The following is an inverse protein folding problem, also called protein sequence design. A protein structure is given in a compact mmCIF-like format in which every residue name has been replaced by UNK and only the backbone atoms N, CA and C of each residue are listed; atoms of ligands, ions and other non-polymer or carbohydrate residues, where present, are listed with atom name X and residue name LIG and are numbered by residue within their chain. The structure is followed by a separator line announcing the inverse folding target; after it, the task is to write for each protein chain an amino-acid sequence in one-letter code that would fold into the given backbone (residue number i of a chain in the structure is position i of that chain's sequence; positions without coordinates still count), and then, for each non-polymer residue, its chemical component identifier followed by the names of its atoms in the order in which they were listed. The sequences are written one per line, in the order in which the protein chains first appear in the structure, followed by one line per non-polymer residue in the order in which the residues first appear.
data_IF_310925639613
#
_entry.id   IF_310925639613
#
_cell.length_a   1.000
_cell.length_b   1.000
_cell.length_c   1.000
_cell.angle_alpha   90.00
_cell.angle_beta   90.00
_cell.angle_gamma   90.00
#
_symmetry.space_group_name_H-M   'P 1'
#
loop_
_entity.id
_entity.type
_entity.pdbx_description
1 polymer ?
#
# COMPACT_ATOMS: atom_id res chain seq x y z
N UNK A 1 -1.16 -10.67 -6.44
CA UNK A 1 -1.30 -9.48 -8.47
C UNK A 1 -1.97 -8.74 -8.10
N UNK A 2 -3.03 -8.38 -6.88
CA UNK A 2 -3.68 -7.17 -6.77
C UNK A 2 -2.88 -5.90 -6.17
N UNK A 3 -1.65 -5.44 -5.88
CA UNK A 3 -0.76 -4.20 -6.30
C UNK A 3 -0.72 -3.74 -6.95
N UNK A 4 -0.18 -4.69 -8.22
CA UNK A 4 -0.19 -4.16 -9.59
C UNK A 4 -1.60 -3.20 -9.89
N UNK A 5 -3.00 -3.69 -9.59
CA UNK A 5 -4.21 -3.06 -10.09
C UNK A 5 -4.13 -1.93 -9.55
N UNK A 6 -3.72 -2.31 -7.90
CA UNK A 6 -4.37 -1.01 -7.19
C UNK A 6 -3.31 0.32 -7.76
N UNK A 7 -2.12 -0.06 -7.47
CA UNK A 7 -1.19 0.86 -8.11
C UNK A 7 -1.55 2.06 -9.49
N UNK A 8 -1.80 0.98 -10.54
CA UNK A 8 -2.18 1.90 -11.41
C UNK A 8 -3.98 2.42 -11.59
N UNK A 9 -4.61 2.42 -10.75
CA UNK A 9 -6.33 2.55 -10.48
C UNK A 9 -5.84 3.82 -9.72
N UNK A 10 -4.95 4.03 -8.67
CA UNK A 10 -4.51 5.12 -8.07
C UNK A 10 -3.96 6.22 -8.78
N UNK A 11 -3.01 5.65 -9.68
CA UNK A 11 -2.31 6.82 -10.57
C UNK A 11 -3.29 7.34 -11.86
N UNK A 12 -4.50 6.46 -11.96
CA UNK A 12 -5.39 6.91 -13.20
C UNK A 12 -6.66 7.73 -12.37
N UNK A 13 -6.57 7.67 -10.93
CA UNK A 13 -7.77 8.74 -10.48
C UNK A 13 -6.85 10.08 -10.46
N UNK A 14 -5.74 9.54 -9.43
CA UNK A 14 -4.68 11.21 -9.34
C UNK A 14 -4.58 11.65 -10.90
N UNK A 15 -4.06 11.40 -12.05
CA UNK A 15 -4.35 11.70 -12.88
C UNK A 15 -5.69 12.57 -13.46
N UNK A 16 -6.89 11.62 -13.00
CA UNK A 16 -8.09 12.58 -13.48
C UNK A 16 -8.41 13.76 -12.74
N UNK A 17 -8.09 13.49 -11.26
CA UNK A 17 -8.16 14.97 -10.82
C UNK A 17 -6.85 16.10 -10.89
N UNK A 18 -5.98 15.67 -10.74
CA UNK A 18 -4.82 16.65 -11.23
C UNK A 18 -5.07 17.31 -12.61
N UNK A 19 -5.81 16.49 -13.51
CA UNK A 19 -6.27 16.90 -14.65
C UNK A 19 -7.23 18.07 -14.90
N UNK A 20 -8.34 17.61 -14.50
CA UNK A 20 -9.50 18.60 -13.60
C UNK A 20 -9.41 19.62 -12.72
N UNK A 21 -8.34 19.76 -11.87
CA UNK A 21 -7.79 21.03 -11.26
C UNK A 21 -6.86 21.91 -11.80
N UNK A 22 -5.94 21.09 -13.27
CA UNK A 22 -4.92 22.08 -13.51
C UNK A 22 -3.66 21.92 -13.22
N UNK A 23 -3.53 20.63 -12.26
CA UNK A 23 -2.36 20.43 -11.97
C UNK A 23 -1.07 19.52 -12.37
N UNK A 24 0.05 19.54 -12.71
CA UNK A 24 0.56 18.29 -13.11
C UNK A 24 0.27 17.08 -12.54
N UNK A 25 -0.30 16.92 -14.05
CA UNK A 25 -0.48 15.02 -14.39
C UNK A 25 0.82 14.38 -13.86
N UNK A 26 1.99 14.63 -14.73
CA UNK A 26 2.88 14.03 -14.25
C UNK A 26 3.71 13.97 -13.25
N UNK A 27 3.59 14.90 -12.25
CA UNK A 27 4.55 14.66 -10.85
C UNK A 27 3.38 13.39 -9.74
N UNK A 28 1.36 14.16 -10.32
CA UNK A 28 0.67 13.06 -9.98
C UNK A 28 0.81 11.71 -10.26
N UNK A 29 1.11 11.25 -11.27
CA UNK A 29 1.52 10.10 -12.01
C UNK A 29 2.43 9.55 -11.11
N UNK A 30 3.69 9.90 -11.18
CA UNK A 30 5.01 9.44 -10.91
C UNK A 30 5.06 9.56 -9.59
N UNK A 31 4.23 10.37 -8.12
CA UNK A 31 4.23 9.54 -7.17
C UNK A 31 3.00 8.65 -6.99
N UNK A 32 1.71 8.67 -7.65
CA UNK A 32 1.03 7.64 -7.46
C UNK A 32 2.29 6.20 -7.79
N UNK A 33 2.88 5.97 -8.83
CA UNK A 33 3.54 4.95 -9.62
C UNK A 33 4.64 4.43 -8.25
N UNK A 34 4.90 5.46 -7.44
CA UNK A 34 6.25 5.27 -6.65
C UNK A 34 5.59 5.43 -4.89
N UNK A 35 4.15 5.03 -4.60
CA UNK A 35 3.90 5.48 -3.18
C UNK A 35 3.97 4.16 -1.97
N UNK A 36 3.77 3.20 -2.57
CA UNK A 36 3.48 1.54 -2.51
C UNK A 36 4.62 0.55 -2.34
N UNK A 37 5.98 1.24 -3.39
CA UNK A 37 6.89 0.07 -3.44
C UNK A 37 7.82 -0.57 -2.72
N UNK A 38 7.43 -0.07 -0.51
CA UNK A 38 8.33 -0.69 -0.23
C UNK A 38 6.90 -1.22 0.51
N UNK A 39 5.78 -1.51 -0.04
CA UNK A 39 5.30 -2.65 0.67
C UNK A 39 5.24 -3.94 1.00
N UNK A 40 5.18 -4.65 2.10
CA UNK A 40 5.33 -6.09 2.52
C UNK A 40 4.69 -7.16 1.76
N UNK A 41 5.33 -8.30 1.57
CA UNK A 41 4.18 -9.38 1.38
C UNK A 41 3.17 -9.49 2.28
N UNK A 42 1.75 -9.95 2.46
CA UNK A 42 0.50 -9.88 2.78
C UNK A 42 0.69 -8.51 3.02
N UNK A 43 0.84 -7.61 2.55
CA UNK A 43 0.03 -6.34 2.20
C UNK A 43 0.36 -5.70 4.12
N UNK A 44 -0.34 -5.39 4.99
CA UNK A 44 -0.16 -4.34 6.03
C UNK A 44 -0.09 -5.64 7.07
N UNK A 45 -0.25 -7.06 6.91
CA UNK A 45 -0.17 -8.57 8.06
C UNK A 45 1.83 -8.04 7.95
N UNK A 46 2.13 -8.65 6.83
CA UNK A 46 3.70 -8.45 6.54
C UNK A 46 4.10 -6.61 7.23
N UNK A 47 3.58 -5.58 7.11
CA UNK A 47 3.64 -4.92 7.77
C UNK A 47 3.81 -4.44 9.14
N UNK A 48 2.98 -4.90 9.90
CA UNK A 48 2.88 -5.50 11.33
C UNK A 48 4.10 -6.76 12.17
N UNK A 49 4.37 -6.87 11.01
CA UNK A 49 5.21 -8.27 11.44
C UNK A 49 6.73 -7.84 11.50
N UNK A 50 6.86 -7.03 10.18
CA UNK A 50 8.28 -6.12 9.96
C UNK A 50 8.62 -4.92 11.84
N UNK A 51 7.49 -4.46 11.79
CA UNK A 51 7.22 -3.06 12.52
C UNK A 51 7.15 -3.81 14.15
N UNK A 52 6.80 -5.09 14.56
CA UNK A 52 7.43 -5.85 16.00
C UNK A 52 8.43 -6.31 16.09
N UNK A 53 9.35 -6.72 15.32
CA UNK A 53 10.85 -7.18 14.85
C UNK A 53 11.90 -6.25 15.15
N UNK A 54 10.98 -4.92 14.11
CA UNK A 54 12.22 -3.57 13.79
C UNK A 54 11.30 -2.41 13.41
N UNK A 55 11.41 -1.25 13.66
CA UNK A 55 11.07 0.08 13.39
C UNK A 55 10.63 -0.11 11.69
N UNK A 56 9.59 -0.44 11.25
CA UNK A 56 9.16 -0.32 9.95
C UNK A 56 8.08 -0.13 9.60
N UNK A 57 7.50 1.25 8.64
CA UNK A 57 6.77 1.37 7.89
C UNK A 57 6.78 1.59 6.30
N UNK A 58 5.82 1.16 5.44
CA UNK A 58 6.12 0.89 3.98
C UNK A 58 6.22 2.47 3.61
N UNK A 59 5.79 2.97 3.71
CA UNK A 59 5.88 4.95 3.10
C UNK A 59 7.36 5.44 3.73
N UNK A 60 8.00 4.98 4.69
CA UNK A 60 9.45 5.11 4.56
C UNK A 60 10.35 4.40 3.83
N UNK A 61 9.71 2.95 3.23
CA UNK A 61 10.75 1.72 2.69
C UNK A 61 10.08 2.38 1.20
N UNK A 62 8.94 2.68 0.95
CA UNK A 62 8.85 3.22 -0.84
C UNK A 62 10.13 4.49 -0.94
N UNK A 63 10.51 5.15 -0.08
CA UNK A 63 11.02 6.33 -0.19
C UNK A 63 12.64 5.78 -0.14
N UNK A 64 12.84 4.95 0.89
CA UNK A 64 14.25 3.79 0.63
C UNK A 64 14.34 3.04 -0.52
N UNK A 65 13.71 2.11 -0.98
CA UNK A 65 13.38 1.77 -2.48
C UNK A 65 13.92 2.57 -3.53
N UNK A 66 13.35 3.90 -3.52
CA UNK A 66 13.53 4.78 -4.90
C UNK A 66 14.91 5.72 -4.71
N UNK A 67 15.44 5.39 -3.26
CA UNK A 67 16.55 6.02 -2.84
C UNK A 67 18.18 5.87 -2.77
N UNK A 68 17.89 4.25 -2.41
CA UNK A 68 19.20 3.84 -2.25
C UNK A 68 19.10 2.25 -2.45
N UNK A 69 17.98 1.43 -2.90
CA UNK A 69 17.70 0.43 -3.37
C UNK A 69 18.22 0.23 -4.68
N UNK A 70 17.29 0.96 -5.41
CA UNK A 70 16.86 0.75 -6.80
C UNK A 70 18.33 1.08 -7.40
N UNK A 71 18.68 0.67 -9.28
CA UNK A 71 19.56 0.78 -10.04
C UNK A 71 21.37 0.45 -8.80
N UNK A 72 20.77 -1.38 -8.39
CA UNK A 72 22.16 -0.94 -7.41
C UNK A 72 22.43 -0.35 -6.49
N UNK A 73 22.09 0.06 -5.52
CA UNK A 73 21.91 0.70 -5.00
C UNK A 73 22.15 2.49 -4.83
N UNK A 74 22.29 2.67 -6.22
CA UNK A 74 22.30 4.33 -6.75
C UNK A 74 21.21 5.39 -6.41
N UNK A 75 19.66 4.71 -6.23
CA UNK A 75 18.70 5.15 -6.55
C UNK A 75 18.23 5.56 -7.81
N UNK A 76 17.09 6.41 -7.76
CA UNK A 76 16.62 6.42 -8.97
C UNK A 76 16.68 7.93 -9.19
N UNK A 77 17.32 9.09 -8.36
CA UNK A 77 17.56 10.38 -8.77
C UNK A 77 16.18 10.98 -8.84
N UNK A 78 14.48 11.07 -7.93
CA UNK A 78 13.66 11.56 -8.21
C UNK A 78 13.85 13.51 -7.38
N UNK A 79 12.89 14.34 -7.95
CA UNK A 79 12.56 15.22 -7.76
C UNK A 79 11.98 15.03 -6.28
N UNK A 80 12.73 16.26 -5.46
CA UNK A 80 11.75 16.33 -4.18
C UNK A 80 10.64 16.09 -3.81
N UNK A 81 9.70 16.59 -4.50
CA UNK A 81 8.04 16.82 -4.72
C UNK A 81 7.73 15.33 -4.84
N UNK A 82 8.06 14.60 -5.97
CA UNK A 82 8.15 13.38 -5.68
C UNK A 82 7.94 12.32 -4.87
N UNK A 83 9.13 12.92 -4.05
CA UNK A 83 9.87 12.28 -2.79
C UNK A 83 8.95 12.29 -1.89
N UNK A 84 8.39 13.58 -1.56
CA UNK A 84 7.48 14.04 -0.43
C UNK A 84 6.09 13.29 -0.61
N UNK A 85 5.63 13.27 -1.51
CA UNK A 85 4.42 12.44 -2.15
C UNK A 85 4.13 11.02 -1.51
N UNK A 86 5.51 10.58 -2.12
CA UNK A 86 5.51 9.28 -1.77
C UNK A 86 5.90 8.73 -0.23
N UNK A 87 6.78 9.47 0.48
CA UNK A 87 6.70 9.57 2.22
C UNK A 87 5.33 10.11 2.91
N UNK A 88 4.68 10.53 1.99
CA UNK A 88 3.24 11.45 3.48
C UNK A 88 2.07 10.79 2.03
N UNK A 89 2.11 9.70 1.31
CA UNK A 89 0.83 9.47 0.67
C UNK A 89 -0.40 9.00 2.01
N UNK A 90 0.23 7.94 3.12
CA UNK A 90 -0.36 7.71 3.70
C UNK A 90 -1.74 8.50 4.81
N UNK A 91 -2.74 8.02 5.24
CA UNK A 91 -3.65 8.95 6.00
C UNK A 91 -3.48 10.11 6.96
N UNK A 92 -2.43 9.76 7.71
CA UNK A 92 -1.80 10.74 8.45
C UNK A 92 -0.16 11.13 8.39
N UNK A 93 -0.48 11.34 6.83
CA UNK A 93 1.16 12.05 5.97
C UNK A 93 0.14 13.51 5.68
N UNK A 94 1.22 14.32 4.98
CA UNK A 94 0.84 15.99 5.01
C UNK A 94 1.51 16.08 3.81
N UNK A 95 1.45 15.76 2.61
CA UNK A 95 2.09 15.97 1.15
C UNK A 95 1.82 17.88 1.27
N UNK A 96 3.27 18.11 1.09
CA UNK A 96 3.49 19.53 0.69
C UNK A 96 2.73 20.04 -0.92
N UNK A 97 2.66 19.49 -1.60
CA UNK A 97 2.25 19.43 -3.22
C UNK A 97 0.76 19.16 -3.03
N UNK A 98 0.13 19.94 -3.90
CA UNK A 98 -1.56 19.81 -4.24
C UNK A 98 -1.68 18.44 -4.89
N UNK A 99 -0.74 17.88 -5.89
CA UNK A 99 -0.54 16.24 -6.62
C UNK A 99 0.01 15.74 -5.36
N UNK A 100 0.71 15.37 -4.54
CA UNK A 100 0.51 14.75 -3.68
C UNK A 100 -0.19 14.61 -2.57
N UNK A 101 -1.17 15.03 -2.36
CA UNK A 101 -2.52 15.57 -1.74
C UNK A 101 -3.65 14.90 -2.34
N UNK A 102 -3.97 14.98 -3.93
CA UNK A 102 -4.54 13.82 -4.93
C UNK A 102 -4.20 13.26 -4.91
N UNK A 103 -2.89 12.20 -4.64
CA UNK A 103 -2.50 10.95 -4.48
C UNK A 103 -2.94 10.51 -3.11
N UNK A 104 -2.86 10.84 -2.72
CA UNK A 104 -2.95 10.40 -0.73
C UNK A 104 -4.34 10.58 -1.21
N UNK A 105 -5.49 11.31 -1.97
CA UNK A 105 -7.31 11.15 -1.82
C UNK A 105 -7.07 9.75 -2.61
N UNK A 106 -6.63 9.68 -3.53
CA UNK A 106 -6.85 8.82 -4.64
C UNK A 106 -6.46 7.54 -4.27
N UNK A 107 -5.13 7.32 -3.58
CA UNK A 107 -5.20 6.14 -2.59
C UNK A 107 -6.27 5.23 -1.81
N UNK A 108 -6.87 6.76 -1.18
CA UNK A 108 -8.24 5.84 -0.11
C UNK A 108 -9.67 5.56 -1.10
N UNK A 109 -9.60 6.35 -2.04
CA UNK A 109 -11.18 5.84 -3.11
C UNK A 109 -10.41 4.21 -3.78
N UNK A 110 -9.01 4.38 -4.49
CA UNK A 110 -9.12 3.19 -4.77
C UNK A 110 -9.27 2.21 -3.79
N UNK A 111 -8.23 2.11 -2.46
CA UNK A 111 -8.34 1.32 -1.64
C UNK A 111 -9.97 0.39 -1.37
N UNK A 112 -10.52 1.49 -1.15
CA UNK A 112 -12.14 0.77 -0.79
C UNK A 112 -13.15 0.59 -1.37
N UNK A 113 -13.08 0.98 -2.68
CA UNK A 113 -13.69 0.09 -4.23
C UNK A 113 -12.87 -1.09 -3.78
N UNK A 114 -11.62 -1.01 -4.08
CA UNK A 114 -11.16 -2.56 -4.46
C UNK A 114 -10.92 -3.52 -3.68
N UNK A 115 -11.40 -3.02 -2.32
CA UNK A 115 -11.75 -4.18 -1.21
C UNK A 115 -12.76 -4.23 -1.39
N UNK A 116 -13.94 -3.10 -1.52
CA UNK A 116 -15.67 -3.76 -1.80
C UNK A 116 -15.61 -4.54 -2.78
N UNK A 117 -14.91 -4.08 -4.06
CA UNK A 117 -15.29 -4.90 -5.20
C UNK A 117 -14.52 -6.80 -5.24
N UNK A 118 -13.33 -6.41 -4.39
CA UNK A 118 -13.15 -8.27 -4.03
C UNK A 118 -14.29 -8.95 -3.10
N UNK A 119 -14.79 -7.70 -1.80
CA UNK A 119 -15.45 -8.62 -1.14
C UNK A 119 -16.89 -9.59 -1.71
N UNK A 120 -17.32 -8.29 -2.76
CA UNK A 120 -18.66 -9.01 -3.38
C UNK A 120 -18.05 -10.59 -4.25
N UNK A 121 -17.13 -10.04 -5.31
CA UNK A 121 -16.62 -11.29 -6.09
C UNK A 121 -16.40 -12.03 -5.59
N UNK A 122 -15.35 -12.13 -4.22
CA UNK A 122 -15.73 -13.48 -3.21
C UNK A 122 -16.83 -13.72 -2.52
N UNK A 123 -18.03 -13.28 -2.71
CA UNK A 123 -19.13 -14.04 -2.06
C UNK A 123 -18.98 -13.35 -0.44
N UNK A 124 -18.37 -12.55 -0.03
CA UNK A 124 -18.57 -11.84 1.22
C UNK A 124 -19.60 -11.02 1.21
N UNK A 125 -19.73 -10.28 0.49
CA UNK A 125 -20.87 -8.91 0.84
C UNK A 125 -21.36 -8.92 -1.09
N UNK A 126 -22.75 -8.22 -0.97
CA UNK A 126 -23.52 -8.06 -2.43
C UNK A 126 -23.52 -6.37 -1.90
N UNK A 127 -24.25 -6.11 -3.12
CA UNK A 127 -24.28 -4.21 -2.89
C UNK A 127 -25.19 -3.66 -2.55
N UNK A 128 -26.21 -4.86 -2.01
CA UNK A 128 -27.45 -4.74 -1.23
C UNK A 128 -27.19 -4.67 0.42
N UNK A 129 -26.28 -5.37 0.80
CA UNK A 129 -25.69 -5.47 2.04
C UNK A 129 -25.17 -3.84 2.59
N UNK A 130 -24.88 -3.14 2.01
CA UNK A 130 -24.08 -1.57 1.84
C UNK A 130 -25.22 -1.03 2.44
N UNK A 131 -25.39 -0.03 3.29
CA UNK A 131 -26.58 0.19 4.38
C UNK A 131 -26.88 1.60 3.20
N UNK A 132 -28.30 1.75 2.97
CA UNK A 132 -29.07 2.51 2.07
C UNK A 132 -28.96 4.14 2.15
N UNK A 133 -28.84 4.30 2.84
CA UNK A 133 -28.04 6.01 2.80
C UNK A 133 -26.55 6.38 2.73
N UNK A 134 -25.66 5.34 2.62
CA UNK A 134 -24.59 5.12 2.06
C UNK A 134 -24.67 4.64 0.70
N UNK A 135 -25.59 4.00 0.16
CA UNK A 135 -25.20 3.79 -1.57
C UNK A 135 -26.16 4.82 -2.06
N UNK A 136 -27.07 5.60 -1.21
CA UNK A 136 -27.42 6.79 -2.21
C UNK A 136 -26.66 8.32 -1.93
N UNK A 137 -25.75 8.24 -0.87
CA UNK A 137 -24.76 9.64 -0.98
C UNK A 137 -23.75 9.24 -2.09
N UNK A 138 -23.15 7.77 -2.05
CA UNK A 138 -21.79 7.25 -2.85
C UNK A 138 -22.15 6.67 -4.11
N UNK A 139 -23.25 6.07 -4.14
CA UNK A 139 -23.48 5.52 -5.31
C UNK A 139 -24.10 4.36 -5.29
N UNK A 140 -24.70 3.45 -6.14
CA UNK A 140 -25.31 2.11 -5.76
C UNK A 140 -24.15 0.50 -6.39
N UNK A 141 -23.23 1.14 -6.76
CA UNK A 141 -21.68 0.57 -7.60
C UNK A 141 -21.06 0.83 -7.68
N UNK A 142 -19.75 0.46 -7.74
CA UNK A 142 -18.46 0.62 -7.09
C UNK A 142 -17.74 1.63 -9.06
N UNK A 143 -18.62 1.43 -9.95
CA UNK A 143 -18.59 2.72 -11.14
C UNK A 143 -19.16 4.27 -10.46
N UNK A 144 -20.28 4.23 -10.18
CA UNK A 144 -20.89 5.08 -9.55
C UNK A 144 -20.40 5.80 -8.38
N UNK A 145 -19.51 4.77 -7.39
CA UNK A 145 -18.86 5.55 -5.64
C UNK A 145 -17.68 6.40 -6.50
N UNK A 146 -16.94 5.60 -7.51
CA UNK A 146 -15.49 6.39 -7.69
C UNK A 146 -15.82 7.76 -8.80
N UNK A 147 -17.25 7.40 -9.29
CA UNK A 147 -17.55 8.87 -10.34
C UNK A 147 -17.88 10.03 -8.96
N UNK A 148 -18.50 9.60 -7.83
CA UNK A 148 -19.47 10.41 -7.33
C UNK A 148 -17.82 11.16 -6.48
N UNK A 149 -17.31 10.16 -5.84
CA UNK A 149 -15.86 10.80 -5.06
C UNK A 149 -15.26 11.37 -5.96
N UNK A 150 -14.74 10.77 -7.04
CA UNK A 150 -13.57 11.73 -7.79
C UNK A 150 -14.45 13.64 -8.18
N UNK A 151 -15.65 13.23 -8.60
CA UNK A 151 -16.27 14.63 -8.51
C UNK A 151 -16.75 15.12 -7.30
N UNK A 152 -16.47 15.02 -6.25
CA UNK A 152 -16.91 15.26 -5.12
C UNK A 152 -15.64 16.36 -4.80
N UNK A 153 -13.96 15.41 -4.93
CA UNK A 153 -13.40 15.87 -4.37
C UNK A 153 -12.46 16.74 -5.45
N UNK A 154 -13.02 16.75 -6.76
CA UNK A 154 -12.62 18.35 -8.20
C UNK A 154 -13.63 19.64 -7.49
N UNK A 155 -15.02 18.89 -7.45
CA UNK A 155 -15.64 20.41 -6.93
C UNK A 155 -15.39 20.94 -5.50
N UNK A 156 -15.02 20.24 -4.71
CA UNK A 156 -14.48 21.14 -3.21
C UNK A 156 -12.84 21.49 -3.47
N UNK A 157 -12.03 21.06 -4.49
CA UNK A 157 -10.93 21.48 -4.45
C UNK A 157 -10.73 22.24 -5.46
N UNK A 158 -11.36 22.59 -6.33
CA UNK A 158 -11.64 23.64 -7.99
C UNK A 158 -10.81 25.23 -6.98
N UNK A 159 -9.98 25.93 -7.40
CA UNK A 159 -9.46 26.88 -7.05
C UNK A 159 -8.73 26.98 -5.57
N UNK A 160 -8.88 25.97 -4.66
CA UNK A 160 -8.30 25.74 -3.65
C UNK A 160 -6.72 25.19 -3.26
N UNK A 161 -6.47 26.06 -2.16
CA UNK A 161 -5.28 25.99 -1.84
C UNK A 161 -4.69 24.30 -1.12
N UNK A 162 -5.82 23.79 -1.18
CA UNK A 162 -5.45 21.93 -0.16
C UNK A 162 -6.94 21.19 -1.07
N UNK A 163 -6.52 20.16 -1.29
CA UNK A 163 -7.61 19.32 -2.42
C UNK A 163 -8.55 18.36 -0.96
N UNK A 164 -9.70 18.47 -1.09
CA UNK A 164 -10.33 18.24 -0.19
C UNK A 164 -12.00 17.55 -0.58
N UNK A 165 -12.29 17.11 0.01
CA UNK A 165 -14.14 16.26 -0.02
C UNK A 165 -14.98 17.41 0.72
N UNK A 166 -16.32 17.41 0.30
CA UNK A 166 -17.15 17.80 1.07
C UNK A 166 -17.32 17.18 2.38
N UNK A 167 -17.83 17.63 3.40
CA UNK A 167 -17.88 17.04 5.08
C UNK A 167 -18.78 16.27 4.71
N UNK A 168 -20.11 16.01 3.76
CA UNK A 168 -21.29 15.29 3.56
C UNK A 168 -20.31 13.64 2.81
N UNK A 169 -19.46 14.12 1.80
CA UNK A 169 -18.77 12.74 1.29
C UNK A 169 -17.55 12.35 2.18
N UNK A 170 -17.08 12.96 2.77
CA UNK A 170 -15.93 12.44 3.79
C UNK A 170 -16.83 11.87 4.91
N UNK A 171 -18.34 12.09 5.64
CA UNK A 171 -18.65 11.51 6.46
C UNK A 171 -18.94 10.06 5.70
N UNK A 172 -19.43 10.42 4.76
CA UNK A 172 -19.94 9.09 4.13
C UNK A 172 -18.64 7.68 4.01
N UNK A 173 -17.85 7.87 3.17
CA UNK A 173 -16.71 7.57 3.10
C UNK A 173 -16.32 6.85 4.90
N UNK A 174 -16.24 7.64 5.85
CA UNK A 174 -15.22 7.31 6.80
C UNK A 174 -16.45 6.13 7.37
N UNK A 175 -18.31 6.27 6.94
CA UNK A 175 -19.07 5.44 7.48
C UNK A 175 -19.30 4.07 6.71
N UNK A 176 -18.45 4.25 5.43
CA UNK A 176 -18.30 3.17 4.62
C UNK A 176 -17.24 2.09 4.77
N UNK A 177 -15.93 2.80 5.20
CA UNK A 177 -14.65 2.27 5.55
C UNK A 177 -15.01 1.72 7.35
N UNK A 178 -15.59 2.23 7.79
CA UNK A 178 -16.61 1.11 9.02
C UNK A 178 -17.08 0.11 9.02
N UNK A 179 -18.42 0.29 8.22
CA UNK A 179 -19.10 -0.93 7.61
C UNK A 179 -17.84 -1.60 6.77
N UNK A 180 -17.36 -1.79 5.87
CA UNK A 180 -16.45 -2.69 5.68
C UNK A 180 -15.14 -3.08 6.36
N UNK A 181 -14.82 -2.57 7.25
CA UNK A 181 -13.79 -2.53 8.61
C UNK A 181 -14.68 -4.16 9.53
N UNK A 182 -16.07 -3.85 9.93
CA UNK A 182 -17.22 -4.79 10.64
C UNK A 182 -17.48 -5.83 10.16
N UNK A 183 -17.79 -5.54 8.63
CA UNK A 183 -18.51 -6.76 7.93
C UNK A 183 -17.09 -7.57 6.97
N UNK A 184 -16.36 -6.80 7.06
CA UNK A 184 -14.87 -7.54 5.42
C UNK A 184 -13.96 -8.36 6.71
N UNK A 185 -13.05 -7.10 7.11
CA UNK A 185 -12.33 -7.43 7.84
C UNK A 185 -11.78 -7.94 9.29
N UNK A 186 -12.77 -7.70 10.22
CA UNK A 186 -13.15 -9.00 11.04
C UNK A 186 -13.66 -10.36 10.84
N UNK A 187 -13.15 -10.69 9.53
CA UNK A 187 -14.22 -11.99 9.28
C UNK A 187 -13.17 -13.11 9.70
N UNK A 188 -13.40 -13.85 10.48
CA UNK A 188 -12.69 -14.95 11.56
C UNK A 188 -11.50 -15.50 10.34
N UNK A 189 -12.18 -16.18 8.77
CA UNK A 189 -11.12 -16.78 7.97
C UNK A 189 -9.93 -15.59 7.84
N UNK A 190 -10.43 -14.57 7.59
CA UNK A 190 -9.13 -13.70 6.75
C UNK A 190 -8.63 -13.41 7.71
N UNK A 191 -8.87 -13.35 9.05
CA UNK A 191 -7.65 -12.92 10.40
C UNK A 191 -7.04 -14.34 10.58
N UNK A 192 -7.51 -15.30 10.21
CA UNK A 192 -6.31 -16.42 10.91
C UNK A 192 -5.38 -16.79 9.41
N UNK A 193 -5.70 -15.83 8.64
CA UNK A 193 -4.49 -16.31 7.68
C UNK A 193 -3.64 -15.39 7.65
N UNK A 194 -3.99 -14.03 8.33
CA UNK A 194 -3.48 -12.88 8.71
C UNK A 194 -2.08 -13.00 9.64
N UNK A 195 -2.99 -13.91 10.49
CA UNK A 195 -2.19 -14.32 12.21
C UNK A 195 -0.94 -15.30 11.07
N UNK A 196 -1.53 -16.28 10.47
CA UNK A 196 -0.21 -17.33 9.77
C UNK A 196 0.75 -16.43 9.19
N UNK A 197 0.63 -15.00 8.60
CA UNK A 197 1.49 -14.31 8.01
C UNK A 197 2.40 -13.60 8.76
N UNK A 198 1.65 -13.38 9.73
CA UNK A 198 2.10 -12.25 10.72
C UNK A 198 3.74 -13.15 11.01
N UNK A 199 3.05 -14.28 11.88
CA UNK A 199 4.04 -15.33 12.48
C UNK A 199 5.24 -15.51 11.23
N UNK A 200 4.66 -16.11 10.21
CA UNK A 200 6.11 -16.82 8.82
C UNK A 200 7.37 -15.21 8.44
N UNK A 201 6.44 -14.12 8.55
CA UNK A 201 7.16 -12.57 8.07
C UNK A 201 8.49 -12.39 9.58
N UNK A 202 8.11 -12.75 10.95
CA UNK A 202 8.30 -12.88 12.02
C UNK A 202 9.66 -13.89 11.91
N UNK A 203 9.52 -15.16 11.68
CA UNK A 203 10.29 -16.24 11.97
C UNK A 203 11.50 -16.26 10.19
N UNK A 204 11.02 -15.58 9.10
CA UNK A 204 11.98 -15.07 8.40
C UNK A 204 12.98 -14.17 8.66
N UNK A 205 12.14 -13.02 9.52
CA UNK A 205 13.33 -11.71 9.84
C UNK A 205 14.60 -12.02 10.53
N UNK A 206 13.52 -13.29 12.08
CA UNK A 206 14.97 -13.66 13.09
C UNK A 206 15.60 -15.02 12.21
N UNK A 207 15.12 -15.61 11.14
CA UNK A 207 16.24 -16.32 10.33
C UNK A 207 17.31 -15.96 9.64
N UNK A 208 17.05 -14.80 8.59
CA UNK A 208 18.10 -14.01 8.20
C UNK A 208 19.35 -13.17 8.78
N UNK A 209 18.54 -12.46 10.45
CA UNK A 209 19.26 -11.93 11.41
C UNK A 209 20.53 -13.18 12.04
N UNK A 210 19.91 -13.96 11.96
CA UNK A 210 21.17 -15.11 12.63
C UNK A 210 21.66 -15.90 11.54
N UNK A 211 21.87 -16.00 9.92
CA UNK A 211 22.24 -16.76 8.85
C UNK A 211 22.10 -15.67 7.32
N UNK A 212 22.77 -14.52 7.90
CA UNK A 212 23.38 -13.32 6.75
C UNK A 212 23.74 -13.86 5.22
N UNK A 213 24.20 -15.13 5.48
CA UNK A 213 25.03 -15.85 4.92
C UNK A 213 24.37 -16.11 3.38
N UNK A 214 23.04 -16.51 3.77
CA UNK A 214 21.79 -16.79 2.70
C UNK A 214 21.61 -15.55 2.08
N UNK A 215 21.51 -14.44 2.00
CA UNK A 215 21.27 -13.44 2.05
C UNK A 215 22.01 -13.45 0.56
N UNK A 216 20.69 -13.07 -0.85
CA UNK A 216 21.22 -12.51 -1.99
C UNK A 216 22.60 -11.49 -1.93
N UNK A 217 23.25 -11.75 -3.01
CA UNK A 217 24.45 -11.01 -3.07
C UNK A 217 24.76 -9.44 -3.04
N UNK A 218 23.34 -8.99 -3.61
CA UNK A 218 23.27 -7.05 -3.03
C UNK A 218 23.46 -7.14 -1.63
N UNK A 219 22.56 -7.73 -0.88
CA UNK A 219 21.91 -7.58 0.38
C UNK A 219 23.27 -7.92 1.72
N UNK A 220 24.07 -9.00 0.95
CA UNK A 220 25.60 -9.13 1.61
C UNK A 220 26.60 -7.99 1.40
N UNK A 221 26.68 -7.66 0.07
CA UNK A 221 27.54 -6.30 -0.27
C UNK A 221 26.63 -4.79 0.41
N UNK A 222 25.48 -5.04 1.25
CA UNK A 222 25.23 -3.95 1.71
C UNK A 222 25.83 -3.82 3.15
N UNK A 223 25.32 -5.08 3.68
CA UNK A 223 25.72 -5.22 4.81
C UNK A 223 27.51 -5.08 5.03
N UNK A 224 28.10 -5.30 4.37
CA UNK A 224 29.51 -4.79 4.09
C UNK A 224 30.17 -3.58 3.89
N UNK A 225 29.58 -3.20 3.09
CA UNK A 225 29.76 -1.34 2.76
C UNK A 225 28.80 -0.42 3.24
N UNK A 226 27.58 -0.50 4.04
CA UNK A 226 26.71 0.48 4.17
C UNK A 226 26.74 0.92 6.02
N UNK A 227 26.30 2.09 6.02
CA UNK A 227 26.38 2.12 7.58
C UNK A 227 25.11 1.80 7.61
N UNK A 228 24.10 1.63 6.95
CA UNK A 228 22.91 0.65 7.75
C UNK A 228 22.64 -0.21 9.14
N UNK A 229 21.86 -0.36 9.81
CA UNK A 229 21.77 -1.86 10.43
C UNK A 229 21.32 -2.88 9.85
N UNK A 230 21.79 -3.72 10.03
CA UNK A 230 21.57 -5.35 9.53
C UNK A 230 20.19 -5.64 9.69
N UNK A 231 19.59 -5.14 10.87
CA UNK A 231 17.92 -5.46 10.61
C UNK A 231 16.91 -4.28 9.38
N UNK A 232 17.68 -2.99 9.44
CA UNK A 232 17.39 -2.55 7.93
C UNK A 232 17.65 -3.30 6.49
N UNK A 233 18.69 -4.08 6.51
CA UNK A 233 18.92 -4.15 5.27
C UNK A 233 18.19 -5.66 4.90
N UNK A 234 18.12 -6.57 6.27
CA UNK A 234 16.74 -7.57 6.62
C UNK A 234 15.49 -7.58 6.13
N UNK A 235 15.00 -5.93 6.26
CA UNK A 235 13.79 -5.57 5.88
C UNK A 235 13.74 -5.30 4.60
N UNK A 236 14.62 -5.00 3.62
CA UNK A 236 14.68 -4.32 2.68
C UNK A 236 14.53 -5.73 1.79
N UNK A 237 15.57 -6.65 2.01
CA UNK A 237 15.04 -7.18 1.56
C UNK A 237 13.95 -8.35 1.98
N UNK A 238 13.48 -8.36 2.98
CA UNK A 238 11.82 -9.40 3.00
C UNK A 238 10.82 -8.48 2.67
N UNK A 239 10.46 -7.00 2.71
CA UNK A 239 9.84 -6.24 1.86
C UNK A 239 9.51 -5.97 0.43
N UNK A 240 10.94 -6.39 -0.45
CA UNK A 240 11.22 -6.86 -1.65
C UNK A 240 10.59 -8.00 -2.10
N UNK A 241 10.17 -8.93 -1.31
CA UNK A 241 9.58 -10.35 -1.78
C UNK A 241 7.81 -10.01 -2.31
N UNK A 242 7.53 -11.11 -3.27
CA UNK A 242 5.84 -11.38 -3.28
C UNK A 242 5.82 -12.18 -2.06
N UNK A 243 4.05 -12.39 -2.13
CA UNK A 243 3.53 -13.27 -1.49
C UNK A 243 4.24 -14.78 -1.50
N UNK A 244 3.97 -15.60 -2.63
CA UNK A 244 4.43 -16.37 -3.57
C UNK A 244 5.69 -16.41 -2.96
N UNK A 245 6.65 -15.78 -3.17
CA UNK A 245 8.16 -16.21 -2.70
C UNK A 245 8.61 -15.60 -1.31
N UNK A 246 7.84 -14.96 -0.47
CA UNK A 246 7.77 -15.51 0.81
C UNK A 246 7.35 -16.58 1.38
N UNK A 247 6.41 -17.47 1.03
CA UNK A 247 6.06 -18.48 1.35
C UNK A 247 7.09 -19.83 0.82
N UNK A 248 7.58 -19.34 -0.48
CA UNK A 248 8.72 -20.42 -0.82
C UNK A 248 9.94 -20.29 0.03
N UNK A 249 9.84 -19.14 0.53
CA UNK A 249 11.42 -19.33 1.03
C UNK A 249 10.90 -19.21 2.80
N UNK A 250 10.20 -19.20 3.24
CA UNK A 250 9.71 -20.24 4.66
C UNK A 250 9.94 -21.90 4.70
N UNK A 251 8.97 -22.27 3.45
CA UNK A 251 9.05 -23.69 3.22
C UNK A 251 10.53 -24.05 3.00
N UNK A 252 11.44 -23.39 2.53
CA UNK A 252 12.88 -24.06 2.34
C UNK A 252 13.61 -24.14 3.22
N UNK A 253 13.76 -23.02 4.57
CA UNK A 253 13.91 -23.22 5.37
C UNK A 253 13.13 -23.94 6.85
N UNK A 254 12.11 -23.92 7.03
CA UNK A 254 11.48 -24.42 8.02
C UNK A 254 10.68 -25.52 7.75
N UNK A 255 10.07 -25.97 6.81
CA UNK A 255 9.64 -27.29 6.09
C UNK A 255 10.80 -28.33 5.44
N UNK A 256 10.72 -29.96 6.27
CA UNK A 256 11.78 -30.11 5.89
C UNK A 256 11.58 -30.76 4.74
N UNK A 257 12.62 -31.37 3.77
CA UNK A 257 11.66 -31.90 2.22
C UNK A 257 11.36 -33.19 2.82
N UNK A 258 10.46 -34.08 1.63
CA UNK A 258 10.58 -35.76 2.25
C UNK A 258 12.09 -36.51 0.93
N UNK A 259 12.59 -37.32 2.03
CA UNK A 259 13.30 -37.63 0.97
C UNK A 259 12.57 -38.30 -0.11
N UNK A 260 13.44 -37.88 -1.36
CA UNK A 260 13.78 -38.45 -2.63
C UNK A 260 14.42 -40.02 -2.43
N UNK A 261 13.53 -41.18 -2.69
CA UNK A 261 14.08 -42.25 -2.82
C UNK A 261 13.90 -42.72 -4.27
#
# INVERSE_FOLDING_TARGET
MLFRSHTLEVSQNARTIAKALRLNEDLAEAIALGHDLGHTPFGHAGERALNHVYHFAHQKQSLRVVERIEKEGRGLNLTWEVRDGILNHQTSGHPHTLEGQVVRISDKLAYINHDMDDAIRGGILTEDDIPSDLRQALGSSCKERLNTLVHDVITNSMDQPVIKMSSETERAMKDLRKFMFENVYLNPNAKGEEDKAVHMIEQLFEYYAEHTEVLPRIFKEALENSDDEKEQIICDYIAGMTDSYAVKKFQDYFVPEAWKI
#
